data_IF_639150279209
#
_entry.id   IF_639150279209
#
_cell.length_a   1.000
_cell.length_b   1.000
_cell.length_c   1.000
_cell.angle_alpha   90.00
_cell.angle_beta   90.00
_cell.angle_gamma   90.00
#
_symmetry.space_group_name_H-M   'P 1'
#
loop_
_entity.id
_entity.type
_entity.pdbx_description
1 polymer ?
#
# COMPACT_ATOMS: atom_id res chain seq x y z
N UNK A 1 65.11 20.89 55.24
CA UNK A 1 64.32 21.34 54.37
C UNK A 1 63.27 19.64 53.39
N UNK A 2 62.15 19.57 54.25
CA UNK A 2 61.39 18.54 54.59
C UNK A 2 61.76 17.27 53.56
N UNK A 3 62.20 16.33 54.53
CA UNK A 3 61.96 14.49 54.31
C UNK A 3 60.15 14.58 53.47
N UNK A 4 60.50 14.27 52.27
CA UNK A 4 58.89 13.52 51.96
C UNK A 4 58.59 12.10 52.76
N UNK A 5 59.09 11.33 53.49
CA UNK A 5 59.17 10.13 54.02
C UNK A 5 56.76 10.16 53.01
N UNK A 6 57.69 8.98 52.65
CA UNK A 6 56.46 8.13 51.59
C UNK A 6 56.00 7.05 53.01
N UNK A 7 54.78 7.23 52.92
CA UNK A 7 54.18 6.62 54.03
C UNK A 7 54.25 4.91 53.98
N UNK A 8 54.77 3.99 54.86
CA UNK A 8 54.85 2.63 54.66
C UNK A 8 53.57 2.03 54.32
N UNK A 9 52.31 2.77 54.45
CA UNK A 9 51.34 2.10 53.98
C UNK A 9 50.69 2.05 52.57
N UNK A 10 51.47 2.99 52.08
CA UNK A 10 51.77 3.45 50.20
C UNK A 10 52.53 2.17 49.73
N UNK A 11 53.11 1.22 50.02
CA UNK A 11 54.22 0.11 49.69
C UNK A 11 53.44 -0.91 49.63
N UNK A 12 52.70 -1.60 50.78
CA UNK A 12 51.54 -2.55 50.80
C UNK A 12 50.43 -1.94 50.06
N UNK A 13 49.99 -1.21 50.07
CA UNK A 13 49.06 -1.06 48.82
C UNK A 13 49.26 -1.65 47.58
N UNK A 14 50.38 -1.20 47.27
CA UNK A 14 50.80 -1.18 45.44
C UNK A 14 50.61 -2.70 45.46
N UNK A 15 51.64 -3.98 46.28
CA UNK A 15 51.08 -5.10 45.91
C UNK A 15 49.71 -5.43 45.59
N UNK A 16 49.00 -4.90 46.37
CA UNK A 16 47.52 -5.38 46.75
C UNK A 16 47.04 -4.57 45.41
N UNK A 17 46.91 -3.40 45.14
CA UNK A 17 46.55 -3.33 43.50
C UNK A 17 46.51 -3.95 42.47
N UNK A 18 48.22 -4.10 42.82
CA UNK A 18 48.63 -4.68 41.59
C UNK A 18 47.82 -6.31 41.09
N UNK A 19 47.76 -7.19 42.30
CA UNK A 19 47.02 -8.11 42.34
C UNK A 19 45.47 -8.25 42.08
N UNK A 20 44.80 -6.97 42.65
CA UNK A 20 43.77 -6.74 41.89
C UNK A 20 43.59 -6.01 40.54
N UNK A 21 44.80 -5.45 40.20
CA UNK A 21 44.87 -4.87 38.72
C UNK A 21 44.91 -6.22 37.75
N UNK A 22 45.62 -7.31 38.20
CA UNK A 22 45.66 -8.64 37.18
C UNK A 22 44.81 -9.59 37.44
N UNK A 23 43.74 -9.80 38.42
CA UNK A 23 42.91 -10.24 38.83
C UNK A 23 41.39 -9.86 37.83
N UNK A 24 41.45 -8.41 37.86
CA UNK A 24 40.73 -7.56 36.83
C UNK A 24 40.88 -7.89 35.78
N UNK A 25 42.34 -8.05 35.16
CA UNK A 25 42.85 -8.10 33.28
C UNK A 25 42.05 -9.77 33.16
N UNK A 26 42.65 -10.30 33.80
CA UNK A 26 42.14 -11.99 33.88
C UNK A 26 40.93 -12.05 34.06
N UNK A 27 39.49 -11.34 34.78
CA UNK A 27 38.02 -11.29 34.44
C UNK A 27 37.72 -10.82 33.61
N UNK A 28 38.78 -9.76 32.75
CA UNK A 28 38.27 -9.10 31.50
C UNK A 28 38.57 -10.38 30.45
N UNK A 29 39.76 -10.28 30.35
CA UNK A 29 40.12 -11.91 29.05
C UNK A 29 38.96 -12.98 29.52
N UNK A 30 38.34 -13.21 30.76
CA UNK A 30 37.59 -14.22 30.73
C UNK A 30 36.11 -13.72 30.09
N UNK A 31 35.29 -12.66 30.37
CA UNK A 31 34.33 -12.24 29.77
C UNK A 31 34.67 -12.08 28.55
N UNK A 32 35.63 -11.51 27.71
CA UNK A 32 35.52 -11.33 26.37
C UNK A 32 35.72 -12.68 25.55
N UNK A 33 36.40 -13.39 25.96
CA UNK A 33 35.79 -15.32 25.57
C UNK A 33 34.79 -15.24 26.02
N UNK A 34 34.09 -15.01 26.54
CA UNK A 34 31.94 -15.82 27.34
C UNK A 34 31.55 -14.96 26.02
N UNK A 35 31.85 -13.54 25.79
CA UNK A 35 31.10 -12.46 25.08
C UNK A 35 31.12 -13.46 23.22
N UNK A 36 32.70 -13.41 23.11
CA UNK A 36 32.67 -14.42 21.57
C UNK A 36 31.77 -15.77 21.51
N UNK A 37 32.18 -16.28 22.75
CA UNK A 37 31.27 -17.83 22.95
C UNK A 37 29.62 -17.22 22.86
N UNK A 38 29.12 -16.45 23.55
CA UNK A 38 28.14 -16.26 23.02
C UNK A 38 27.53 -15.88 21.57
N UNK A 39 28.16 -14.98 21.43
CA UNK A 39 28.24 -14.16 19.89
C UNK A 39 28.16 -15.71 18.96
N UNK A 40 29.01 -16.72 19.39
CA UNK A 40 29.06 -17.78 18.11
C UNK A 40 27.78 -18.75 18.51
N UNK A 41 27.34 -18.84 19.64
CA UNK A 41 25.90 -19.30 19.94
C UNK A 41 24.60 -18.69 18.99
N UNK A 42 24.86 -17.17 19.24
CA UNK A 42 23.94 -15.97 18.55
C UNK A 42 23.52 -16.85 17.14
N UNK A 43 24.94 -16.87 16.32
CA UNK A 43 25.34 -16.99 14.82
C UNK A 43 24.41 -18.10 14.60
N UNK A 44 24.67 -19.30 15.82
CA UNK A 44 24.21 -20.68 15.49
C UNK A 44 22.73 -20.62 15.44
N UNK A 45 22.59 -19.99 16.56
CA UNK A 45 20.71 -19.96 16.48
C UNK A 45 20.47 -19.34 15.40
N UNK A 46 21.13 -18.16 15.40
CA UNK A 46 20.63 -17.25 13.64
C UNK A 46 20.08 -18.38 12.77
N UNK A 47 21.92 -18.95 12.33
CA UNK A 47 21.34 -19.87 11.32
C UNK A 47 20.46 -21.26 11.14
N UNK A 48 20.46 -21.66 12.60
CA UNK A 48 19.07 -22.43 12.67
C UNK A 48 17.99 -21.89 12.43
N UNK A 49 17.58 -20.83 12.82
CA UNK A 49 16.20 -20.10 12.70
C UNK A 49 15.80 -19.93 11.34
N UNK A 50 17.04 -19.54 10.56
CA UNK A 50 16.77 -19.53 8.73
C UNK A 50 16.70 -20.46 8.40
N UNK A 51 17.55 -21.82 9.02
CA UNK A 51 17.20 -23.39 8.12
C UNK A 51 15.74 -23.59 8.49
N UNK A 52 15.53 -23.45 10.46
CA UNK A 52 14.32 -23.67 10.24
C UNK A 52 12.68 -22.76 9.68
N UNK A 53 13.05 -21.53 9.42
CA UNK A 53 12.26 -21.33 8.27
C UNK A 53 11.90 -20.70 6.99
N UNK A 54 13.23 -21.42 6.58
CA UNK A 54 13.52 -22.40 4.90
C UNK A 54 12.42 -23.62 4.87
N UNK A 55 12.76 -24.56 5.96
CA UNK A 55 12.36 -26.40 6.15
C UNK A 55 10.46 -25.52 6.01
N UNK A 56 10.27 -24.58 7.28
CA UNK A 56 9.01 -24.56 7.00
C UNK A 56 8.11 -24.12 5.64
N UNK A 57 8.73 -22.71 5.13
CA UNK A 57 8.74 -22.36 4.16
C UNK A 57 8.27 -23.70 3.06
N UNK A 58 9.23 -24.83 2.75
CA UNK A 58 9.12 -25.76 2.21
C UNK A 58 8.13 -26.57 2.55
N UNK A 59 7.41 -26.38 4.10
CA UNK A 59 6.63 -27.38 4.48
C UNK A 59 5.28 -26.77 3.90
N UNK A 60 5.25 -25.60 4.02
CA UNK A 60 4.07 -24.65 3.46
C UNK A 60 3.61 -24.54 1.81
N UNK A 61 5.36 -24.95 1.08
CA UNK A 61 5.40 -25.51 -0.24
C UNK A 61 4.83 -26.89 -0.14
N UNK A 62 4.18 -27.08 0.99
CA UNK A 62 3.19 -28.49 1.02
C UNK A 62 3.05 -28.49 -0.73
N UNK A 63 3.07 -30.38 -0.59
CA UNK A 63 2.90 -30.82 -1.89
C UNK A 63 1.61 -30.10 -3.02
N UNK A 64 1.82 -29.81 -4.13
CA UNK A 64 0.82 -29.35 -4.89
C UNK A 64 -0.38 -30.19 -5.11
N UNK A 65 -1.55 -30.29 -5.19
CA UNK A 65 -2.49 -30.87 -5.19
C UNK A 65 -2.70 -31.57 -5.92
N UNK A 66 -1.78 -31.60 -6.61
CA UNK A 66 -1.75 -32.87 -7.88
C UNK A 66 -0.75 -33.69 -7.46
N UNK A 67 -0.13 -33.68 -6.67
CA UNK A 67 0.95 -34.45 -5.76
C UNK A 67 0.45 -35.42 -4.58
N UNK A 68 0.06 -34.74 -3.91
CA UNK A 68 -0.88 -35.28 -3.20
C UNK A 68 -2.23 -35.96 -3.69
N UNK A 69 -2.89 -35.95 -4.85
CA UNK A 69 -3.74 -36.81 -5.80
C UNK A 69 -2.81 -38.00 -5.98
N UNK A 70 -2.02 -37.71 -7.01
CA UNK A 70 -0.69 -39.34 -7.68
C UNK A 70 -0.74 -40.22 -6.19
N UNK A 71 -0.10 -39.65 -5.28
CA UNK A 71 0.22 -40.43 -4.01
C UNK A 71 -1.11 -40.93 -3.42
N UNK A 72 -2.27 -40.77 -3.34
CA UNK A 72 -2.97 -41.09 -2.89
C UNK A 72 -3.70 -41.97 -3.40
N UNK A 73 -3.46 -42.12 -4.51
CA UNK A 73 -4.15 -43.32 -5.76
C UNK A 73 -4.14 -44.46 -5.74
N UNK A 74 -3.01 -44.80 -4.48
CA UNK A 74 -2.91 -46.65 -4.52
C UNK A 74 -3.17 -46.79 -3.05
N UNK A 75 -4.09 -45.60 -2.52
CA UNK A 75 -4.29 -45.71 -0.98
C UNK A 75 -6.11 -46.39 -1.30
N UNK A 76 -6.21 -46.79 0.09
CA UNK A 76 -7.88 -47.20 -0.30
C UNK A 76 -8.58 -46.59 0.59
N UNK A 77 -8.31 -44.79 0.92
CA UNK A 77 -8.97 -43.70 1.22
C UNK A 77 -8.87 -42.92 0.77
N UNK A 78 -8.43 -43.13 -0.70
CA UNK A 78 -7.75 -42.15 -1.75
C UNK A 78 -9.29 -40.87 -2.17
N UNK A 79 -10.17 -41.07 -1.91
CA UNK A 79 -11.01 -40.12 -2.58
C UNK A 79 -11.48 -38.55 -0.98
N UNK A 80 -10.90 -39.48 0.19
CA UNK A 80 -11.19 -38.80 1.43
C UNK A 80 -9.78 -37.30 1.00
N UNK A 81 -8.78 -38.74 0.78
CA UNK A 81 -7.58 -37.44 0.75
C UNK A 81 -7.56 -36.69 -0.13
N UNK A 82 -8.06 -36.84 -1.50
CA UNK A 82 -8.42 -35.89 -2.41
C UNK A 82 -9.56 -34.44 -1.99
N UNK A 83 -10.50 -34.82 -1.75
CA UNK A 83 -11.71 -34.27 -1.06
C UNK A 83 -10.42 -33.21 -0.26
N UNK A 84 -9.65 -33.90 1.23
CA UNK A 84 -9.18 -32.76 2.21
C UNK A 84 -8.22 -31.62 0.96
N UNK A 85 -7.62 -32.49 0.23
CA UNK A 85 -6.48 -31.71 -0.48
C UNK A 85 -7.13 -30.98 -1.46
N UNK A 86 -7.90 -30.73 -1.85
CA UNK A 86 -9.17 -30.13 -2.42
C UNK A 86 -9.39 -28.71 -1.49
N UNK A 87 -10.22 -29.33 -0.62
CA UNK A 87 -10.29 -28.34 0.79
C UNK A 87 -9.39 -27.29 1.03
N UNK A 88 -8.33 -27.57 1.55
CA UNK A 88 -6.88 -27.70 2.05
C UNK A 88 -6.32 -25.89 1.01
N UNK A 89 -6.60 -26.49 -0.94
CA UNK A 89 -6.00 -25.62 -1.62
C UNK A 89 -7.33 -24.52 -1.49
N UNK A 90 -8.52 -24.49 -1.63
CA UNK A 90 -9.83 -23.73 -1.22
C UNK A 90 -9.38 -22.46 0.06
N UNK A 91 -9.00 -23.30 0.88
CA UNK A 91 -8.63 -22.45 2.12
C UNK A 91 -7.16 -21.77 2.19
N UNK A 92 -6.62 -22.42 1.17
CA UNK A 92 -5.08 -20.82 1.03
C UNK A 92 -5.59 -20.08 -0.01
N UNK A 93 -6.39 -20.79 -1.28
CA UNK A 93 -7.13 -19.06 -2.04
C UNK A 93 -7.48 -18.34 -1.18
N UNK A 94 -8.46 -18.56 -0.18
CA UNK A 94 -9.16 -17.71 1.03
C UNK A 94 -8.38 -17.39 1.41
N UNK A 95 -7.40 -17.36 2.22
CA UNK A 95 -6.53 -16.97 2.84
C UNK A 95 -5.52 -16.37 2.11
N UNK A 96 -5.33 -16.27 0.87
CA UNK A 96 -4.41 -14.96 0.00
C UNK A 96 -5.72 -14.07 -0.67
N UNK A 97 -6.71 -14.59 -0.39
CA UNK A 97 -7.74 -13.13 -1.25
C UNK A 97 -7.62 -12.30 -0.12
N UNK A 98 -8.04 -13.14 1.17
CA UNK A 98 -7.80 -12.26 2.30
C UNK A 98 -7.09 -11.05 2.63
N UNK A 99 -6.06 -11.77 1.96
CA UNK A 99 -4.24 -11.37 2.97
C UNK A 99 -4.41 -9.99 1.60
N UNK A 100 -4.99 -10.79 -0.14
CA UNK A 100 -4.94 -9.24 -0.85
C UNK A 100 -6.03 -8.24 -0.63
N UNK A 101 -6.84 -8.59 0.11
CA UNK A 101 -7.70 -7.77 0.44
C UNK A 101 -7.39 -6.23 1.66
N UNK A 102 -6.59 -7.03 2.35
CA UNK A 102 -6.14 -6.58 3.84
C UNK A 102 -5.01 -5.74 2.58
N UNK A 103 -4.36 -5.64 1.96
CA UNK A 103 -3.20 -5.00 1.22
C UNK A 103 -3.63 -3.93 0.89
N UNK A 104 -4.95 -4.29 0.09
CA UNK A 104 -5.83 -3.09 -0.67
C UNK A 104 -6.31 -2.44 -0.02
N UNK A 105 -6.78 -2.78 1.37
CA UNK A 105 -7.40 -1.50 2.14
C UNK A 105 -6.41 -0.73 2.96
N UNK A 106 -5.09 -1.36 3.55
CA UNK A 106 -4.37 -0.70 4.09
C UNK A 106 -3.49 0.87 2.25
N UNK A 107 -3.28 -0.26 1.41
CA UNK A 107 -3.21 1.28 0.52
C UNK A 107 -4.46 2.00 0.07
N UNK A 108 -5.49 1.83 0.45
CA UNK A 108 -6.42 2.74 0.50
C UNK A 108 -6.37 3.66 1.73
N UNK A 109 -6.08 3.17 2.93
CA UNK A 109 -5.83 3.98 4.23
C UNK A 109 -5.16 5.18 3.14
N UNK A 110 -3.92 4.39 3.13
CA UNK A 110 -2.35 5.38 3.02
C UNK A 110 -3.09 6.60 1.81
N UNK A 111 -3.61 6.14 0.74
CA UNK A 111 -3.97 6.94 0.10
C UNK A 111 -5.08 8.09 0.91
N UNK A 112 -5.93 7.81 1.33
CA UNK A 112 -6.41 8.61 1.56
C UNK A 112 -6.11 9.63 2.81
N UNK A 113 -4.75 9.25 3.51
CA UNK A 113 -3.90 9.83 4.37
C UNK A 113 -3.44 10.61 3.69
N UNK A 114 -2.71 10.49 2.46
CA UNK A 114 -1.87 11.39 1.53
C UNK A 114 -3.04 12.64 1.12
N UNK A 115 -4.02 12.23 0.53
CA UNK A 115 -5.01 13.09 0.05
C UNK A 115 -5.18 14.24 1.14
N UNK A 116 -5.75 13.54 2.61
CA UNK A 116 -6.01 14.45 3.68
C UNK A 116 -5.10 15.71 4.15
N UNK A 117 -4.26 15.10 3.95
CA UNK A 117 -2.62 16.00 4.56
C UNK A 117 -2.47 16.73 3.60
N UNK A 118 -2.20 16.41 2.18
CA UNK A 118 -2.13 17.79 0.62
C UNK A 118 -3.46 18.36 1.35
N UNK A 119 -4.72 18.06 1.51
CA UNK A 119 -6.09 19.14 1.85
C UNK A 119 -5.76 20.00 2.86
N UNK A 120 -4.92 19.54 3.86
CA UNK A 120 -4.84 20.39 5.14
C UNK A 120 -3.76 21.39 4.77
N UNK A 121 -2.59 20.79 4.15
CA UNK A 121 -2.02 22.09 3.23
C UNK A 121 -2.45 22.73 2.53
N UNK A 122 -3.28 22.55 1.92
CA UNK A 122 -3.56 23.39 0.97
C UNK A 122 -4.30 24.70 1.74
N UNK A 123 -5.41 23.88 2.84
CA UNK A 123 -5.96 24.99 3.46
C UNK A 123 -5.53 26.23 4.50
N UNK A 124 -4.03 25.37 4.97
CA UNK A 124 -3.29 26.65 5.88
C UNK A 124 -2.44 27.14 4.90
N UNK A 125 -2.27 26.78 3.62
CA UNK A 125 -1.49 27.66 2.36
C UNK A 125 -2.89 28.74 2.35
N UNK A 126 -3.99 28.36 2.05
CA UNK A 126 -5.07 29.69 1.90
C UNK A 126 -4.61 30.58 2.92
N UNK A 127 -5.22 29.84 3.95
CA UNK A 127 -5.10 30.82 5.31
C UNK A 127 -3.73 31.73 5.47
N UNK A 128 -2.86 31.17 5.22
CA UNK A 128 -1.35 31.93 5.35
C UNK A 128 -1.41 33.14 4.17
N UNK A 129 -1.99 32.66 3.05
CA UNK A 129 -2.02 33.97 1.89
C UNK A 129 -3.01 35.18 2.48
N UNK A 130 -4.67 34.75 2.65
CA UNK A 130 -5.37 35.53 3.09
C UNK A 130 -4.69 36.07 4.35
N UNK A 131 -3.80 36.02 5.29
CA UNK A 131 -3.36 36.46 6.50
C UNK A 131 -2.47 37.54 5.59
N UNK A 132 -1.40 36.86 5.01
CA UNK A 132 -0.48 38.30 4.58
C UNK A 132 -0.88 39.02 3.31
N UNK A 133 -1.85 38.52 2.72
CA UNK A 133 -2.77 39.80 2.08
C UNK A 133 -3.22 40.63 3.09
N UNK A 134 -3.75 40.09 3.97
CA UNK A 134 -4.94 41.23 5.14
C UNK A 134 -3.26 42.04 5.57
N UNK A 135 -2.40 41.56 5.90
CA UNK A 135 -1.29 42.56 6.45
C UNK A 135 -0.35 43.42 5.47
N UNK A 136 -0.73 43.11 4.06
CA UNK A 136 -0.22 44.24 3.10
C UNK A 136 -1.11 44.81 2.87
N UNK A 137 -2.85 44.62 2.79
CA UNK A 137 -3.32 45.76 2.48
C UNK A 137 -3.33 46.64 4.08
N UNK A 138 -2.89 46.26 4.95
CA UNK A 138 -2.98 47.41 6.60
C UNK A 138 -1.71 47.65 6.04
N UNK A 139 -0.36 47.08 5.52
CA UNK A 139 0.85 48.07 5.22
C UNK A 139 0.47 49.15 4.37
N UNK A 140 -0.20 48.94 3.14
CA UNK A 140 -0.50 49.85 2.20
C UNK A 140 -1.23 51.00 2.04
N UNK A 141 -2.56 50.24 2.94
CA UNK A 141 -4.07 51.42 3.48
C UNK A 141 -2.77 52.39 4.62
N UNK A 142 -1.54 52.19 5.44
CA UNK A 142 -1.55 53.21 6.05
C UNK A 142 -0.44 54.00 5.39
N UNK A 143 -0.03 53.92 3.80
CA UNK A 143 0.93 54.61 3.10
C UNK A 143 -0.42 55.59 2.16
N UNK A 144 -1.36 55.25 1.77
CA UNK A 144 -2.48 55.81 1.15
C UNK A 144 -2.89 57.42 1.56
N UNK A 145 -2.96 57.49 3.15
CA UNK A 145 -3.95 58.95 3.39
C UNK A 145 -2.28 59.58 3.83
N UNK A 146 -0.67 59.18 3.58
CA UNK A 146 0.39 60.19 3.17
C UNK A 146 0.11 61.03 2.23
N UNK A 147 -0.35 60.57 0.67
CA UNK A 147 -0.36 61.20 -0.62
C UNK A 147 -1.21 62.48 -0.61
N UNK A 148 -2.49 62.33 0.24
CA UNK A 148 -3.61 63.41 0.03
C UNK A 148 -3.24 64.41 0.89
N UNK A 149 -2.18 65.27 1.44
CA UNK A 149 -1.86 66.21 1.63
C UNK A 149 -0.57 67.24 1.37
N UNK A 150 -0.13 67.10 -0.05
CA UNK A 150 0.61 67.77 -0.50
C UNK A 150 0.05 68.10 -1.72
N UNK A 151 -0.32 69.63 -2.24
CA UNK A 151 -0.37 69.92 -3.77
C UNK A 151 0.63 69.57 -4.54
N UNK A 152 0.44 70.15 -5.69
CA UNK A 152 1.58 70.43 -6.67
C UNK A 152 2.33 69.38 -7.73
N UNK A 153 1.70 69.46 -8.84
CA UNK A 153 2.35 69.91 -10.03
C UNK A 153 3.69 69.42 -10.39
N UNK A 154 3.68 68.06 -11.46
CA UNK A 154 4.31 67.90 -12.73
C UNK A 154 4.33 66.05 -12.75
N UNK A 155 4.21 66.41 -14.12
CA UNK A 155 4.57 64.96 -14.93
C UNK A 155 5.80 64.56 -14.78
N UNK A 156 5.90 63.17 -14.23
CA UNK A 156 7.32 62.33 -14.63
C UNK A 156 6.93 60.59 -14.49
N UNK A 157 7.34 59.97 -15.66
CA UNK A 157 7.84 58.01 -15.22
C UNK A 157 6.65 57.83 -14.79
N UNK A 158 6.12 57.21 -15.94
CA UNK A 158 4.96 55.73 -15.22
C UNK A 158 6.04 54.87 -15.36
N UNK A 159 6.72 54.68 -14.78
CA UNK A 159 8.03 53.56 -14.52
C UNK A 159 6.93 52.27 -14.70
N UNK A 160 7.26 50.92 -15.24
CA UNK A 160 7.98 49.73 -15.21
C UNK A 160 7.08 49.04 -14.30
N UNK A 161 5.80 48.89 -13.84
CA UNK A 161 5.86 47.89 -12.93
C UNK A 161 4.41 46.75 -13.70
N UNK A 162 3.97 46.98 -14.74
CA UNK A 162 2.73 46.27 -15.03
C UNK A 162 3.50 45.45 -16.36
N UNK A 163 4.74 45.56 -16.72
CA UNK A 163 5.42 44.38 -17.82
C UNK A 163 6.04 43.07 -17.01
N UNK A 164 6.51 43.20 -16.20
CA UNK A 164 6.96 42.25 -14.92
C UNK A 164 5.68 41.42 -14.66
N UNK A 165 4.44 41.62 -14.36
CA UNK A 165 3.37 40.78 -14.29
C UNK A 165 2.95 40.12 -15.92
N UNK A 166 2.78 41.09 -16.68
CA UNK A 166 2.28 40.54 -18.39
C UNK A 166 3.04 39.08 -18.27
N UNK A 167 4.33 39.34 -18.37
CA UNK A 167 5.90 38.43 -18.68
C UNK A 167 5.90 37.48 -17.81
N UNK A 168 4.92 37.37 -16.41
CA UNK A 168 5.00 36.42 -15.54
C UNK A 168 3.33 35.55 -16.46
N UNK A 169 2.78 36.34 -16.97
CA UNK A 169 1.64 35.82 -17.01
C UNK A 169 1.57 34.60 -18.51
N UNK A 170 2.35 35.37 -19.34
CA UNK A 170 2.83 34.98 -20.52
C UNK A 170 3.75 33.27 -20.77
N UNK A 171 4.71 33.78 -19.51
CA UNK A 171 5.01 32.07 -18.70
C UNK A 171 4.23 31.28 -18.59
N UNK A 172 3.25 31.63 -17.59
CA UNK A 172 2.19 30.60 -17.03
C UNK A 172 1.09 30.27 -18.15
N UNK A 173 0.83 31.02 -19.03
CA UNK A 173 0.34 30.67 -20.18
C UNK A 173 0.58 29.52 -21.23
N UNK A 174 1.83 29.59 -21.49
CA UNK A 174 3.00 29.37 -22.38
C UNK A 174 2.97 27.90 -21.31
N UNK A 175 3.39 27.69 -19.58
CA UNK A 175 3.51 26.41 -19.29
C UNK A 175 1.96 25.71 -19.42
N UNK A 176 0.77 26.49 -18.90
CA UNK A 176 -0.18 25.93 -19.23
C UNK A 176 -0.50 25.25 -20.53
N UNK A 177 -0.06 25.98 -21.38
CA UNK A 177 -0.61 25.51 -22.97
C UNK A 177 0.36 24.15 -23.18
N UNK A 178 1.58 23.61 -22.65
CA UNK A 178 2.73 22.65 -23.05
C UNK A 178 1.96 21.63 -22.11
N UNK A 179 1.40 21.76 -20.66
CA UNK A 179 0.27 20.79 -20.09
C UNK A 179 -0.28 20.50 -20.47
N UNK A 180 -1.17 21.30 -21.16
CA UNK A 180 -2.58 20.63 -21.86
C UNK A 180 -2.06 19.76 -23.32
N UNK A 181 -1.09 20.28 -23.85
CA UNK A 181 -0.86 19.55 -25.18
C UNK A 181 0.11 18.29 -24.99
N UNK A 182 0.86 18.10 -23.87
CA UNK A 182 1.15 16.88 -23.26
C UNK A 182 0.17 16.09 -22.59
N UNK A 183 -0.47 16.77 -21.72
CA UNK A 183 -2.06 15.70 -21.55
C UNK A 183 -2.80 15.08 -22.55
N UNK A 184 -3.22 15.86 -23.77
CA UNK A 184 -3.62 15.37 -25.22
C UNK A 184 -2.91 14.45 -25.69
N UNK A 185 -1.49 14.60 -25.68
CA UNK A 185 -0.50 13.96 -26.48
C UNK A 185 -0.52 12.20 -25.48
N UNK A 186 -0.42 12.63 -24.36
CA UNK A 186 -0.35 11.14 -23.25
C UNK A 186 -2.30 10.53 -23.05
N UNK A 187 -3.22 11.11 -23.68
CA UNK A 187 -4.85 10.28 -23.28
C UNK A 187 -5.03 9.89 -24.83
N UNK A 188 -4.07 10.36 -26.34
CA UNK A 188 -4.15 9.89 -27.09
C UNK A 188 -3.42 8.67 -27.87
N UNK A 189 -2.32 8.64 -26.90
CA UNK A 189 -1.70 7.19 -26.64
C UNK A 189 -1.88 5.80 -25.73
N UNK A 190 -2.82 6.59 -24.57
CA UNK A 190 -3.01 5.33 -24.02
C UNK A 190 -4.75 4.84 -24.95
N UNK A 191 -5.18 6.22 -25.41
CA UNK A 191 -6.65 5.70 -25.91
C UNK A 191 -6.08 4.74 -27.07
N UNK A 192 -4.99 4.70 -27.96
CA UNK A 192 -4.20 4.14 -28.95
C UNK A 192 -4.25 2.42 -28.60
N UNK A 193 -3.44 2.22 -27.13
CA UNK A 193 -2.90 1.03 -26.96
C UNK A 193 -4.15 0.50 -26.07
N UNK A 194 -5.35 1.25 -25.33
CA UNK A 194 -6.32 0.57 -24.94
C UNK A 194 -7.15 -0.49 -26.38
N UNK A 195 -6.81 0.50 -27.31
CA UNK A 195 -7.30 0.15 -28.45
C UNK A 195 -7.01 -1.50 -29.10
N UNK A 196 -5.47 -1.31 -29.48
CA UNK A 196 -4.56 -2.43 -29.30
C UNK A 196 -4.65 -3.41 -28.88
N UNK A 197 -5.19 -3.24 -27.68
CA UNK A 197 -5.43 -4.79 -26.24
C UNK A 197 -6.58 -4.90 -26.40
N UNK A 198 -8.12 -4.08 -26.70
CA UNK A 198 -9.08 -4.27 -27.16
C UNK A 198 -9.30 -6.09 -28.30
N UNK A 199 -8.42 -5.33 -29.34
CA UNK A 199 -8.49 -6.20 -30.38
C UNK A 199 -7.69 -7.38 -30.40
N UNK A 200 -6.29 -7.19 -29.47
CA UNK A 200 -5.67 -8.51 -29.16
C UNK A 200 -6.87 -9.24 -28.48
N UNK A 201 -7.52 -8.62 -27.49
CA UNK A 201 -7.99 -9.32 -26.32
C UNK A 201 -9.65 -10.11 -26.78
N UNK A 202 -9.88 -9.23 -28.33
CA UNK A 202 -10.84 -9.81 -28.44
C UNK A 202 -10.65 -10.95 -29.81
N UNK A 203 -9.49 -10.93 -30.43
CA UNK A 203 -9.17 -11.61 -31.16
C UNK A 203 -8.40 -13.38 -30.64
N UNK A 204 -7.94 -12.90 -29.34
CA UNK A 204 -7.77 -14.36 -27.92
C UNK A 204 -9.16 -15.14 -27.78
N UNK A 205 -10.27 -13.83 -27.65
CA UNK A 205 -11.48 -14.19 -26.95
C UNK A 205 -12.38 -15.37 -29.08
N UNK A 206 -11.83 -15.11 -29.84
CA UNK A 206 -12.19 -15.28 -31.25
C UNK A 206 -11.35 -16.88 -31.46
N UNK A 207 -9.87 -16.91 -30.63
CA UNK A 207 -8.92 -17.97 -31.07
C UNK A 207 -9.54 -19.10 -29.91
N UNK A 208 -10.07 -18.47 -28.73
CA UNK A 208 -10.51 -19.67 -27.83
C UNK A 208 -12.17 -20.28 -28.21
N UNK A 209 -12.68 -19.53 -28.95
CA UNK A 209 -14.18 -19.89 -29.55
C UNK A 209 -13.98 -20.68 -30.30
N UNK A 210 -12.80 -20.41 -30.90
CA UNK A 210 -12.74 -21.21 -32.53
C UNK A 210 -12.48 -22.74 -31.83
N UNK A 211 -10.72 -22.59 -30.88
CA UNK A 211 -10.83 -23.89 -30.13
C UNK A 211 -11.83 -24.46 -29.22
N UNK A 212 -12.90 -24.08 -28.36
CA UNK A 212 -13.92 -24.36 -28.21
C UNK A 212 -14.73 -24.92 -29.02
N UNK A 213 -14.75 -24.45 -30.36
CA UNK A 213 -15.79 -25.35 -31.43
C UNK A 213 -15.06 -26.31 -31.86
N UNK A 214 -14.01 -26.04 -31.88
CA UNK A 214 -13.05 -27.15 -32.71
C UNK A 214 -13.47 -29.01 -32.07
N UNK A 215 -13.13 -28.43 -31.10
CA UNK A 215 -13.16 -29.77 -29.68
C UNK A 215 -14.36 -29.79 -29.38
N UNK A 216 -15.71 -29.17 -29.79
CA UNK A 216 -17.19 -30.03 -29.45
C UNK A 216 -17.54 -30.65 -30.79
N UNK A 217 -16.82 -29.62 -32.36
CA UNK A 217 -17.00 -30.84 -33.04
C UNK A 217 -15.52 -31.70 -33.67
N UNK A 218 -15.04 -32.35 -32.94
CA UNK A 218 -14.38 -33.31 -32.97
C UNK A 218 -14.59 -34.67 -31.83
N UNK A 219 -16.11 -34.44 -31.44
CA UNK A 219 -16.73 -35.39 -30.57
C UNK A 219 -17.54 -36.17 -31.11
N UNK A 220 -17.86 -35.73 -31.97
CA UNK A 220 -19.18 -36.42 -32.82
C UNK A 220 -19.05 -37.65 -33.75
N UNK A 221 -17.35 -38.26 -33.55
CA UNK A 221 -17.19 -39.36 -34.30
C UNK A 221 -16.73 -40.47 -33.88
N UNK A 222 -17.05 -40.96 -32.45
CA UNK A 222 -16.81 -42.09 -31.94
C UNK A 222 -17.85 -42.61 -30.62
N UNK A 223 -19.01 -43.26 -31.02
CA UNK A 223 -19.64 -43.89 -29.56
C UNK A 223 -19.12 -44.57 -28.34
N UNK A 224 -19.11 -44.98 -27.35
CA UNK A 224 -20.15 -45.10 -26.72
C UNK A 224 -20.31 -45.06 -24.94
N UNK A 225 -21.52 -44.37 -24.66
CA UNK A 225 -22.06 -44.72 -22.96
C UNK A 225 -21.88 -45.48 -22.04
N UNK A 226 -22.06 -45.66 -21.12
CA UNK A 226 -23.00 -44.82 -20.05
C UNK A 226 -22.16 -44.75 -18.64
N UNK A 227 -22.89 -43.59 -17.40
CA UNK A 227 -23.82 -43.36 -16.66
C UNK A 227 -23.85 -42.48 -15.91
N UNK A 228 -24.94 -41.84 -15.88
CA UNK A 228 -25.57 -41.12 -14.59
C UNK A 228 -25.00 -40.56 -13.63
N UNK A 229 -25.08 -39.21 -12.87
CA UNK A 229 -26.28 -38.49 -12.59
C UNK A 229 -25.99 -37.44 -11.72
N UNK A 230 -26.23 -36.18 -12.22
CA UNK A 230 -26.96 -35.10 -11.26
C UNK A 230 -26.86 -34.10 -11.45
N UNK A 231 -27.66 -33.01 -11.81
CA UNK A 231 -28.37 -31.56 -11.85
C UNK A 231 -27.58 -30.88 -11.05
N UNK A 232 -27.48 -29.44 -11.24
CA UNK A 232 -28.25 -28.70 -11.40
C UNK A 232 -27.96 -27.46 -11.95
N UNK A 233 -29.13 -26.82 -13.19
CA UNK A 233 -28.44 -25.67 -14.40
C UNK A 233 -29.63 -24.76 -13.71
N UNK A 234 -29.48 -23.40 -13.29
CA UNK A 234 -30.74 -22.61 -13.10
C UNK A 234 -30.12 -21.55 -14.62
N UNK A 235 -30.45 -21.55 -15.89
CA UNK A 235 -30.15 -20.49 -16.74
C UNK A 235 -31.22 -19.57 -17.08
N UNK A 236 -31.07 -18.64 -17.10
CA UNK A 236 -31.98 -17.76 -18.35
C UNK A 236 -31.53 -16.58 -18.58
N UNK A 237 -30.34 -16.23 -19.94
CA UNK A 237 -30.48 -15.10 -20.24
C UNK A 237 -32.04 -14.49 -20.73
N UNK A 238 -31.58 -12.85 -21.54
CA UNK A 238 -33.05 -12.27 -21.29
C UNK A 238 -33.34 -11.69 -22.82
N UNK A 239 -35.13 -11.61 -22.57
CA UNK A 239 -35.42 -10.70 -23.61
C UNK A 239 -36.47 -10.02 -23.20
N UNK A 240 -36.56 -8.68 -23.74
CA UNK A 240 -37.41 -7.45 -23.77
C UNK A 240 -38.31 -7.53 -24.39
N UNK A 241 -39.73 -7.03 -23.36
CA UNK A 241 -40.82 -6.42 -24.28
C UNK A 241 -41.70 -5.93 -23.30
N UNK A 242 -41.84 -4.82 -22.91
CA UNK A 242 -42.60 -3.39 -23.04
C UNK A 242 -44.16 -3.75 -22.12
N UNK A 243 -44.50 -2.98 -21.63
CA UNK A 243 -46.18 -2.87 -21.18
C UNK A 243 -46.65 -3.02 -19.71
N UNK A 244 -46.97 -1.76 -19.06
CA UNK A 244 -47.86 -0.95 -18.54
C UNK A 244 -48.42 -2.26 -17.37
N UNK A 245 -48.80 -1.66 -16.22
CA UNK A 245 -49.86 -1.02 -15.57
C UNK A 245 -49.47 -1.07 -14.11
N UNK A 246 -50.29 0.13 -13.74
CA UNK A 246 -50.30 0.67 -11.87
C UNK A 246 -50.79 -0.52 -11.04
N UNK A 247 -51.10 -0.68 -9.88
CA UNK A 247 -51.78 0.23 -9.11
C UNK A 247 -51.26 0.54 -7.45
N UNK A 248 -50.98 1.40 -6.88
CA UNK A 248 -51.38 2.41 -5.74
C UNK A 248 -51.57 1.64 -4.97
N UNK A 249 -51.15 2.48 -3.51
CA UNK A 249 -50.80 2.66 -1.85
C UNK A 249 -50.34 1.49 -1.12
N UNK A 250 -49.39 2.07 -0.21
CA UNK A 250 -49.23 1.23 0.98
C UNK A 250 -47.96 2.23 1.42
N UNK A 251 -48.43 2.77 2.58
CA UNK A 251 -48.04 3.61 3.65
C UNK A 251 -46.29 3.14 4.43
N UNK A 252 -45.82 4.55 4.26
CA UNK A 252 -44.77 4.58 5.01
C UNK A 252 -44.91 4.67 6.41
N UNK A 253 -44.35 3.32 7.18
CA UNK A 253 -44.19 4.35 8.85
C UNK A 253 -42.62 4.50 9.31
N UNK A 254 -42.10 5.38 9.73
CA UNK A 254 -40.55 5.79 9.66
C UNK A 254 -39.89 4.70 11.29
N UNK A 255 -38.50 4.31 10.96
CA UNK A 255 -38.04 3.67 11.89
C UNK A 255 -38.14 4.12 13.55
N UNK A 256 -38.31 3.20 14.16
CA UNK A 256 -37.70 3.25 15.38
C UNK A 256 -36.45 2.50 15.42
N UNK A 257 -34.94 3.57 15.47
CA UNK A 257 -34.08 3.13 16.34
C UNK A 257 -33.33 4.09 17.51
N UNK A 258 -33.98 3.78 18.44
CA UNK A 258 -34.30 4.28 19.54
C UNK A 258 -33.56 3.40 20.67
N UNK A 259 -31.46 3.70 20.72
CA UNK A 259 -30.84 3.70 22.41
C UNK A 259 -29.91 2.81 22.09
N UNK A 260 -28.70 4.06 22.03
CA UNK A 260 -27.12 4.24 22.58
C UNK A 260 -27.42 3.60 24.08
N UNK A 261 -26.68 2.86 24.89
CA UNK A 261 -26.77 2.50 26.00
C UNK A 261 -25.04 3.42 26.25
N UNK A 262 -25.45 4.30 27.01
CA UNK A 262 -24.08 5.20 27.60
C UNK A 262 -23.93 4.57 28.91
N UNK A 263 -23.47 3.67 29.48
CA UNK A 263 -23.25 3.49 30.73
C UNK A 263 -21.71 2.82 31.15
N UNK A 264 -20.58 2.86 31.35
CA UNK A 264 -19.25 2.16 31.82
C UNK A 264 -18.43 3.26 32.29
N UNK A 265 -18.46 3.99 33.39
CA UNK A 265 -17.28 4.36 33.69
C UNK A 265 -16.55 5.82 32.80
#
# INVERSE_FOLDING_TARGET
>A
MVCFAVPKELNMMKPTVEKVLKDVQLLSKRMRTREAFADELLNSVGTLQTNLESMRAFQEESLEFDDIVKRAEKHPRRQLITCLAAENKQLEQLKMQNKALETSLEEHELTLEMIMSKYREQISNLMGATETEKRVIERNGGLSNQIRTSEGKKGIDKVDCSSANDERLAVMAAIAKEVAEQSEAYSTELETELHRLNAENQALRELLAIQNNTTFSSTSASGNAPTSISSTATNIGPKASNGNNSPKSGTAEPGEWSAVPTAFK
#
